data_IF_248293965975
#
_entry.id   IF_248293965975
#
_cell.length_a   1.000
_cell.length_b   1.000
_cell.length_c   1.000
_cell.angle_alpha   90.00
_cell.angle_beta   90.00
_cell.angle_gamma   90.00
#
_symmetry.space_group_name_H-M   'P 1'
#
loop_
_entity.id
_entity.type
_entity.pdbx_description
1 polymer ?
#
# COMPACT_ATOMS: atom_id res chain seq x y z
N UNK A 1 -1.82 17.84 3.27
CA UNK A 1 -1.07 18.14 1.69
C UNK A 1 0.03 17.86 1.80
N UNK A 2 0.62 17.26 0.51
CA UNK A 2 1.50 16.68 0.21
C UNK A 2 2.72 17.72 0.23
N UNK A 3 3.51 17.77 1.24
CA UNK A 3 4.68 18.67 1.65
C UNK A 3 5.75 18.78 0.27
N UNK A 4 5.43 20.03 -0.07
CA UNK A 4 6.39 20.13 -1.21
C UNK A 4 7.61 20.10 -0.87
N UNK A 5 8.87 19.56 -1.76
CA UNK A 5 10.45 19.69 -1.28
C UNK A 5 10.90 21.06 -0.98
N UNK A 6 10.10 22.10 -1.52
CA UNK A 6 10.57 23.30 -0.99
C UNK A 6 9.76 24.02 0.33
N UNK A 7 8.57 22.95 1.01
CA UNK A 7 7.97 23.24 2.23
C UNK A 7 8.63 22.17 2.91
N UNK A 8 9.91 20.82 2.65
CA UNK A 8 10.50 20.25 3.44
C UNK A 8 11.81 20.82 3.58
N UNK A 9 12.64 21.85 2.61
CA UNK A 9 13.09 22.76 2.51
C UNK A 9 13.50 24.18 3.17
N UNK A 10 11.77 24.43 3.98
CA UNK A 10 11.27 25.47 4.57
C UNK A 10 11.21 25.15 5.72
N UNK A 11 10.74 23.86 6.81
CA UNK A 11 11.18 23.61 7.71
C UNK A 11 12.40 23.46 8.19
N UNK A 12 13.07 23.25 7.09
CA UNK A 12 14.56 23.07 7.33
C UNK A 12 15.53 24.28 7.05
N UNK A 13 14.48 25.35 7.01
CA UNK A 13 15.03 26.65 6.12
C UNK A 13 15.68 27.81 7.89
N UNK A 14 15.94 27.41 8.76
CA UNK A 14 16.67 28.45 9.40
C UNK A 14 18.17 27.78 9.83
N UNK A 15 19.08 28.59 9.64
CA UNK A 15 20.32 28.52 9.84
C UNK A 15 21.28 27.88 8.95
N UNK A 16 22.65 28.35 8.63
CA UNK A 16 24.14 28.37 7.64
C UNK A 16 24.67 26.69 8.47
N UNK A 17 23.66 26.16 9.44
CA UNK A 17 24.27 24.35 9.68
C UNK A 17 23.48 23.52 8.97
N UNK A 18 22.52 23.99 7.98
CA UNK A 18 22.30 22.52 7.02
C UNK A 18 23.13 22.37 5.65
N UNK A 19 24.04 23.05 5.26
CA UNK A 19 24.83 22.54 4.43
C UNK A 19 25.60 21.60 4.99
N UNK A 20 26.35 21.82 6.10
CA UNK A 20 27.28 20.87 7.13
C UNK A 20 26.32 19.56 7.03
N UNK A 21 25.28 19.99 7.75
CA UNK A 21 24.38 18.62 7.85
C UNK A 21 24.05 17.26 6.91
N UNK A 22 23.48 18.12 5.82
CA UNK A 22 23.24 17.59 4.38
C UNK A 22 24.37 16.73 4.16
N UNK A 23 25.70 17.85 3.59
CA UNK A 23 26.78 17.11 3.09
C UNK A 23 27.27 16.00 4.18
N UNK A 24 27.34 15.81 5.47
CA UNK A 24 27.56 15.15 6.05
C UNK A 24 26.36 14.00 6.32
N UNK A 25 25.47 14.24 5.77
CA UNK A 25 24.21 12.78 5.91
C UNK A 25 24.26 11.98 4.48
N UNK A 26 24.71 13.47 3.25
CA UNK A 26 25.34 12.47 2.00
C UNK A 26 26.67 11.88 1.83
N UNK A 27 27.37 12.19 2.70
CA UNK A 27 28.55 11.19 3.25
C UNK A 27 28.33 10.24 3.67
N UNK A 28 27.72 10.15 4.89
CA UNK A 28 27.14 8.84 5.97
C UNK A 28 26.11 8.03 4.95
N UNK A 29 25.27 8.41 3.72
CA UNK A 29 24.79 7.68 2.96
C UNK A 29 25.56 7.30 2.13
N UNK A 30 26.46 7.45 1.51
CA UNK A 30 27.71 7.14 0.74
C UNK A 30 28.46 6.45 1.06
N UNK A 31 28.74 5.65 2.85
CA UNK A 31 29.32 4.95 3.27
C UNK A 31 28.14 3.66 3.22
N UNK A 32 26.95 3.71 3.31
CA UNK A 32 26.12 2.68 3.04
C UNK A 32 26.39 1.41 1.81
N UNK A 33 26.69 0.37 2.21
CA UNK A 33 26.95 -0.16 1.11
C UNK A 33 25.74 -0.93 0.33
N UNK A 34 26.13 -1.44 -0.73
CA UNK A 34 24.75 -1.57 -2.09
C UNK A 34 24.91 -3.11 -2.23
N UNK A 35 24.37 -3.52 -1.42
CA UNK A 35 24.34 -4.99 -1.58
C UNK A 35 23.25 -5.56 -0.21
N UNK A 36 22.85 -7.05 -0.29
CA UNK A 36 22.11 -7.78 0.15
C UNK A 36 22.00 -7.65 1.34
N UNK A 37 23.25 -7.33 2.24
CA UNK A 37 22.90 -6.67 3.94
C UNK A 37 22.09 -5.96 4.08
N UNK A 38 22.31 -5.17 3.04
CA UNK A 38 21.40 -3.43 3.72
C UNK A 38 20.04 -3.87 3.43
N UNK A 39 20.12 -4.34 1.94
CA UNK A 39 18.85 -5.03 1.82
C UNK A 39 17.96 -5.14 2.61
N UNK A 40 18.36 -6.57 3.39
CA UNK A 40 17.75 -7.25 4.44
C UNK A 40 17.42 -6.47 5.68
N UNK A 41 18.73 -4.82 6.04
CA UNK A 41 18.63 -4.27 7.04
C UNK A 41 16.88 -3.13 6.94
N UNK A 42 16.86 -2.80 5.88
CA UNK A 42 15.60 -2.12 5.26
C UNK A 42 14.04 -2.88 5.30
N UNK A 43 14.54 -4.41 4.95
CA UNK A 43 13.21 -5.51 4.80
C UNK A 43 12.72 -5.72 6.34
N UNK A 44 14.06 -5.65 7.11
CA UNK A 44 13.78 -5.79 8.71
C UNK A 44 13.48 -4.84 9.41
N UNK A 45 13.62 -4.00 9.39
CA UNK A 45 13.35 -2.39 9.69
C UNK A 45 11.47 -1.95 9.32
N UNK A 46 11.40 -2.07 7.77
CA UNK A 46 10.13 -2.00 7.46
C UNK A 46 9.17 -2.99 8.86
N UNK A 47 9.06 -4.60 8.34
CA UNK A 47 8.95 -5.48 9.52
C UNK A 47 8.80 -4.65 10.93
N UNK A 48 9.81 -4.08 11.33
CA UNK A 48 9.71 -3.55 12.14
C UNK A 48 8.64 -2.28 12.73
N UNK A 49 8.56 -1.31 11.54
CA UNK A 49 7.73 -0.68 11.64
C UNK A 49 6.19 -1.26 11.62
N UNK A 50 5.61 -2.30 10.57
CA UNK A 50 4.42 -2.94 10.44
C UNK A 50 4.62 -3.67 11.96
N UNK A 51 4.90 -4.24 12.63
CA UNK A 51 4.86 -4.52 14.14
C UNK A 51 4.79 -3.60 14.97
N UNK A 52 5.58 -2.32 14.85
CA UNK A 52 5.29 -0.69 15.57
C UNK A 52 3.62 -0.24 15.48
N UNK A 53 4.01 -0.44 14.02
CA UNK A 53 1.47 0.06 13.90
C UNK A 53 0.60 -0.78 14.39
N UNK A 54 1.21 -2.07 15.27
CA UNK A 54 -0.15 -2.60 15.84
C UNK A 54 -0.35 -1.96 17.09
N UNK A 55 0.71 -1.38 17.56
CA UNK A 55 0.80 -0.74 19.43
C UNK A 55 0.61 0.73 19.35
N UNK A 56 1.21 1.14 18.12
CA UNK A 56 1.89 2.55 18.33
C UNK A 56 0.58 3.51 17.70
N UNK A 57 0.40 4.84 17.90
CA UNK A 57 -0.18 5.34 17.55
C UNK A 57 0.27 5.82 15.94
N UNK A 58 -0.26 5.87 14.68
CA UNK A 58 0.06 5.81 13.34
C UNK A 58 1.58 7.33 13.12
N UNK A 59 0.81 8.18 13.77
CA UNK A 59 1.74 9.66 13.85
C UNK A 59 3.46 8.81 14.04
N UNK A 60 4.03 8.17 15.34
CA UNK A 60 4.85 8.12 15.79
C UNK A 60 5.61 7.25 14.51
N UNK A 61 4.73 6.34 13.97
CA UNK A 61 5.77 5.53 12.81
C UNK A 61 6.11 5.95 11.54
N UNK A 62 4.99 6.48 11.08
CA UNK A 62 5.25 8.02 9.87
C UNK A 62 6.30 8.47 9.73
N UNK A 63 6.89 9.12 10.46
CA UNK A 63 8.46 9.72 10.82
C UNK A 63 9.18 9.18 9.95
N UNK A 64 9.15 7.63 10.91
CA UNK A 64 10.54 6.93 10.56
C UNK A 64 10.55 6.41 9.33
N UNK A 65 9.19 5.72 8.79
CA UNK A 65 9.22 5.17 7.30
C UNK A 65 9.18 6.49 6.51
N UNK A 66 9.22 7.81 6.46
CA UNK A 66 9.32 8.51 5.59
C UNK A 66 10.52 9.05 5.68
N UNK A 67 11.18 8.71 6.75
CA UNK A 67 13.19 8.97 6.64
C UNK A 67 13.30 7.97 5.82
N UNK A 68 13.07 6.30 5.92
CA UNK A 68 13.52 5.39 5.38
C UNK A 68 13.34 5.11 3.86
N UNK A 69 12.24 5.91 3.36
CA UNK A 69 11.72 6.61 1.99
C UNK A 69 12.93 7.31 1.51
N UNK A 70 13.13 8.62 2.34
CA UNK A 70 14.14 9.06 1.45
C UNK A 70 15.64 8.92 1.56
N UNK A 71 16.11 8.03 2.35
CA UNK A 71 17.39 7.34 2.16
C UNK A 71 17.32 6.19 0.84
N UNK A 72 15.93 5.39 0.36
CA UNK A 72 16.01 4.63 -0.37
C UNK A 72 16.09 5.64 -1.79
N UNK A 73 15.02 6.39 -1.13
CA UNK A 73 15.48 7.71 -3.03
C UNK A 73 16.48 7.77 -3.04
N UNK A 74 17.70 7.82 -2.45
CA UNK A 74 19.26 8.64 -2.47
C UNK A 74 19.84 7.50 -2.44
N UNK A 75 19.76 5.93 -2.20
CA UNK A 75 20.49 4.47 -2.54
C UNK A 75 19.83 4.29 -4.41
N UNK A 76 18.32 4.21 -4.27
CA UNK A 76 17.69 4.14 -5.96
C UNK A 76 18.97 5.55 -7.44
N UNK A 77 19.18 6.15 -6.78
CA UNK A 77 20.10 7.40 -7.05
C UNK A 77 21.59 6.79 -7.70
N UNK A 78 22.44 5.88 -6.52
CA UNK A 78 23.22 5.10 -6.39
C UNK A 78 23.51 3.89 -7.31
N UNK A 79 22.32 3.32 -7.62
CA UNK A 79 21.81 2.03 -8.13
C UNK A 79 21.63 2.40 -9.80
N UNK A 80 22.10 1.27 -11.17
CA UNK A 80 21.65 1.28 -12.21
C UNK A 80 21.22 -0.29 -12.22
N UNK A 81 20.27 -0.84 -13.67
CA UNK A 81 20.23 -2.21 -13.72
C UNK A 81 19.15 -2.33 -12.75
N UNK A 82 19.22 -3.56 -12.87
CA UNK A 82 18.52 -5.23 -11.76
C UNK A 82 18.53 -4.63 -10.71
N UNK A 83 19.69 -3.90 -9.91
CA UNK A 83 19.78 -3.59 -8.63
C UNK A 83 18.92 -2.24 -8.29
N UNK A 84 18.92 -1.52 -9.09
CA UNK A 84 18.14 -0.02 -8.62
C UNK A 84 16.16 -0.49 -8.55
N UNK A 85 16.03 -1.76 -9.67
CA UNK A 85 14.75 -1.94 -9.72
C UNK A 85 14.65 -2.63 -8.25
N UNK A 86 15.21 -3.47 -7.66
CA UNK A 86 14.87 -4.22 -6.55
C UNK A 86 15.04 -3.02 -5.25
N UNK A 87 16.11 -2.10 -5.44
CA UNK A 87 15.72 -0.98 -4.28
C UNK A 87 14.55 -0.38 -4.89
N UNK A 88 14.14 0.20 -5.81
CA UNK A 88 12.32 1.03 -5.73
C UNK A 88 11.77 0.00 -5.64
N UNK A 89 11.70 -1.52 -5.95
CA UNK A 89 10.33 -2.14 -4.89
C UNK A 89 10.61 -2.08 -3.78
N UNK A 90 11.71 -1.64 -2.78
CA UNK A 90 11.72 -1.52 -1.49
C UNK A 90 11.01 -0.49 -0.94
N UNK A 91 11.39 0.24 -1.80
CA UNK A 91 10.52 1.91 -1.88
C UNK A 91 9.21 2.14 -1.93
N UNK A 92 8.75 1.26 -2.87
CA UNK A 92 7.40 1.30 -3.30
C UNK A 92 6.97 0.52 -2.03
N UNK A 93 7.43 -0.40 -1.41
CA UNK A 93 6.90 -1.63 -0.08
C UNK A 93 6.56 -0.40 1.10
N UNK A 94 7.82 0.49 1.06
CA UNK A 94 7.27 1.74 2.34
C UNK A 94 6.18 2.61 2.26
N UNK A 95 6.08 2.60 0.50
CA UNK A 95 4.91 4.02 0.12
C UNK A 95 3.59 3.44 0.53
N UNK A 96 3.79 2.11 -0.19
CA UNK A 96 2.21 1.07 0.64
C UNK A 96 1.99 1.43 2.27
N UNK A 97 3.00 1.08 3.02
CA UNK A 97 2.88 1.34 4.16
C UNK A 97 2.63 2.52 5.25
N UNK A 98 3.31 3.04 4.35
CA UNK A 98 2.79 4.41 4.67
C UNK A 98 1.41 5.22 4.14
N UNK A 99 1.02 4.80 2.81
CA UNK A 99 -0.24 4.64 2.56
C UNK A 99 -1.51 4.79 3.11
N UNK A 100 -1.03 3.70 4.70
CA UNK A 100 -2.27 3.03 5.07
C UNK A 100 -2.31 3.68 6.53
N UNK A 101 -0.99 3.72 7.21
CA UNK A 101 -1.04 4.60 8.51
C UNK A 101 -1.50 6.44 8.24
N UNK A 102 -1.58 7.14 7.01
CA UNK A 102 -1.69 8.09 6.66
C UNK A 102 -3.84 8.07 6.83
N UNK A 103 -3.94 6.97 6.13
CA UNK A 103 -5.17 6.46 5.83
C UNK A 103 -6.07 6.61 7.46
N UNK A 104 -5.48 5.49 8.53
CA UNK A 104 -5.72 5.39 9.79
C UNK A 104 -5.86 6.57 10.72
N UNK A 105 -4.76 7.35 9.94
CA UNK A 105 -4.59 8.87 10.67
C UNK A 105 -5.68 9.67 10.09
N UNK A 106 -6.57 9.36 9.36
CA UNK A 106 -7.72 9.92 8.70
C UNK A 106 -7.02 10.98 7.49
N UNK A 107 -6.06 11.06 7.44
CA UNK A 107 -5.34 12.05 6.34
C UNK A 107 -4.92 11.68 4.86
N UNK A 108 -6.62 12.02 4.17
CA UNK A 108 -7.03 11.09 2.67
C UNK A 108 -6.05 11.93 2.28
N UNK A 109 -5.15 13.10 1.73
CA UNK A 109 -4.71 13.36 0.71
C UNK A 109 -3.10 13.32 0.71
N UNK A 110 -2.41 12.44 2.29
CA UNK A 110 -1.40 11.60 2.54
C UNK A 110 -1.31 10.36 1.80
N UNK A 111 -2.85 9.65 2.23
CA UNK A 111 -2.78 8.36 2.01
C UNK A 111 -3.26 8.33 0.03
N UNK A 112 -3.61 9.23 -0.61
CA UNK A 112 -3.85 9.34 -2.18
C UNK A 112 -2.22 9.29 -2.29
N UNK A 113 -1.54 10.48 -1.87
CA UNK A 113 -0.04 11.09 -2.31
C UNK A 113 0.96 9.42 -2.32
N UNK A 114 0.86 8.95 -1.05
CA UNK A 114 1.23 7.17 -0.64
C UNK A 114 0.97 6.34 -1.22
N UNK A 115 -0.37 6.25 -1.76
CA UNK A 115 -0.71 5.02 -3.31
C UNK A 115 -0.47 5.69 -4.29
N UNK A 116 -0.26 7.02 -4.94
CA UNK A 116 0.57 7.35 -6.27
C UNK A 116 1.87 6.83 -5.99
N UNK A 117 2.56 6.97 -5.17
CA UNK A 117 4.25 7.03 -5.16
C UNK A 117 4.31 5.32 -4.92
N UNK A 118 3.61 4.58 -4.28
CA UNK A 118 3.77 3.04 -4.63
C UNK A 118 3.28 2.57 -5.82
N UNK A 119 2.39 2.92 -6.45
CA UNK A 119 1.80 2.81 -7.71
C UNK A 119 3.56 2.92 -8.93
N UNK A 120 3.87 4.43 -8.63
CA UNK A 120 4.60 4.82 -10.00
C UNK A 120 6.36 4.19 -9.53
N UNK A 121 6.36 3.63 -8.44
CA UNK A 121 7.73 2.88 -7.99
C UNK A 121 7.84 1.53 -8.32
N UNK A 122 7.01 1.24 -8.04
CA UNK A 122 6.35 -0.34 -8.47
C UNK A 122 6.09 -0.50 -9.70
N UNK A 123 5.41 0.11 -10.78
CA UNK A 123 5.85 0.08 -12.10
C UNK A 123 7.00 0.12 -12.62
N UNK A 124 7.72 1.40 -12.40
CA UNK A 124 8.98 1.30 -12.28
C UNK A 124 10.38 0.07 -11.55
N UNK A 125 9.61 -0.34 -10.98
CA UNK A 125 10.57 -1.65 -10.70
C UNK A 125 10.09 -3.13 -11.16
N UNK A 126 9.13 -2.71 -12.00
CA UNK A 126 8.58 -4.36 -12.64
C UNK A 126 7.52 -4.87 -11.78
N UNK A 127 7.40 -4.54 -10.63
CA UNK A 127 5.86 -4.75 -9.78
C UNK A 127 4.78 -4.24 -9.98
N UNK A 128 3.82 -5.18 -11.15
CA UNK A 128 2.57 -5.02 -11.53
C UNK A 128 1.60 -4.83 -10.73
N UNK A 129 2.08 -5.83 -9.54
CA UNK A 129 0.79 -6.23 -8.50
C UNK A 129 0.20 -4.83 -7.61
N UNK A 130 1.64 -4.21 -6.93
CA UNK A 130 1.31 -3.20 -6.18
C UNK A 130 0.64 -1.65 -7.07
N UNK A 131 0.70 -1.76 -8.46
CA UNK A 131 0.46 -0.42 -9.44
C UNK A 131 -1.28 -1.03 -9.61
N UNK A 132 -1.59 -2.43 -9.97
CA UNK A 132 -3.51 -3.11 -9.40
C UNK A 132 -3.62 -2.53 -8.50
N UNK A 133 -2.67 -3.10 -7.45
CA UNK A 133 -3.48 -3.08 -5.91
C UNK A 133 -3.58 -1.37 -5.69
N UNK A 134 -2.94 -0.54 -6.28
CA UNK A 134 -3.12 0.87 -6.19
C UNK A 134 -4.57 1.39 -6.28
N UNK A 135 -5.18 0.77 -7.45
CA UNK A 135 -6.36 1.08 -7.62
C UNK A 135 -7.57 0.09 -6.59
N UNK A 136 -7.26 -0.77 -5.73
CA UNK A 136 -7.88 -1.19 -5.11
C UNK A 136 -7.52 -0.43 -3.23
N UNK A 137 -6.95 0.15 -3.46
CA UNK A 137 -6.61 1.24 -2.27
C UNK A 137 -7.49 2.45 -2.19
N UNK A 138 -7.60 2.62 -3.71
CA UNK A 138 -8.66 3.96 -4.07
C UNK A 138 -10.05 3.55 -3.59
N UNK A 139 -10.50 2.02 -4.16
CA UNK A 139 -11.30 2.16 -3.98
C UNK A 139 -12.04 2.00 -2.50
N UNK A 140 -11.09 1.53 -1.86
CA UNK A 140 -11.45 1.56 -0.10
C UNK A 140 -11.28 2.65 0.50
N UNK A 141 -10.43 4.15 0.10
CA UNK A 141 -11.03 5.14 0.06
C UNK A 141 -12.20 5.79 -0.09
N UNK A 142 -12.66 5.59 -1.39
CA UNK A 142 -13.98 5.70 -1.96
C UNK A 142 -15.19 5.50 -0.89
N UNK A 143 -15.44 4.01 -0.28
CA UNK A 143 -15.60 3.78 0.40
C UNK A 143 -15.45 4.17 1.88
N UNK A 144 -13.97 4.38 2.42
CA UNK A 144 -14.30 4.67 3.99
C UNK A 144 -14.53 5.94 4.07
N UNK A 145 -13.95 7.37 3.23
CA UNK A 145 -13.83 8.93 3.16
C UNK A 145 -15.37 9.26 2.73
N UNK A 146 -15.49 8.80 1.68
CA UNK A 146 -16.80 9.31 0.93
C UNK A 146 -18.20 8.86 0.71
N UNK A 147 -18.30 7.65 1.12
CA UNK A 147 -19.16 6.27 0.86
C UNK A 147 -19.79 6.54 -0.67
N UNK A 148 -18.95 6.32 -1.69
CA UNK A 148 -19.33 6.79 -2.89
C UNK A 148 -19.09 5.31 -3.39
N UNK A 149 -20.17 4.25 -3.67
CA UNK A 149 -20.23 2.83 -4.11
C UNK A 149 -19.70 2.88 -5.39
N UNK A 150 -20.12 4.11 -6.84
CA UNK A 150 -20.05 4.27 -7.90
C UNK A 150 -18.60 4.17 -7.85
N UNK A 151 -17.80 5.18 -7.52
CA UNK A 151 -16.09 5.53 -7.46
C UNK A 151 -15.42 3.78 -7.05
N UNK A 152 -16.44 3.58 -6.09
CA UNK A 152 -15.60 1.87 -5.34
C UNK A 152 -15.18 1.13 -6.62
N UNK A 153 -16.47 0.51 -7.54
CA UNK A 153 -16.62 -0.15 -8.38
C UNK A 153 -15.95 0.19 -9.48
N UNK A 154 -16.19 1.70 -9.66
CA UNK A 154 -14.87 1.69 -11.15
C UNK A 154 -13.63 1.90 -10.61
N UNK A 155 -13.02 2.24 -9.78
CA UNK A 155 -11.48 2.11 -9.18
C UNK A 155 -11.25 0.56 -8.89
N UNK A 156 -12.16 -0.53 -8.26
CA UNK A 156 -11.39 -1.74 -8.10
C UNK A 156 -11.83 -2.70 -9.68
N UNK A 157 -12.19 -2.13 -10.61
CA UNK A 157 -12.99 -2.41 -11.87
C UNK A 157 -11.32 -2.20 -12.11
N UNK A 158 -11.06 -0.97 -12.12
CA UNK A 158 -9.24 -0.59 -13.57
C UNK A 158 -8.44 -1.63 -13.02
N UNK A 159 -7.89 -2.30 -12.14
CA UNK A 159 -7.59 -3.01 -11.24
C UNK A 159 -7.32 -4.41 -12.31
N UNK A 160 -8.14 -4.82 -13.35
CA UNK A 160 -8.30 -5.66 -13.56
C UNK A 160 -7.67 -5.33 -15.38
N UNK A 161 -7.53 -4.07 -16.01
CA UNK A 161 -6.95 -3.52 -16.76
C UNK A 161 -5.27 -3.53 -16.79
N UNK A 162 -4.90 -3.99 -15.90
CA UNK A 162 -3.14 -4.37 -15.60
C UNK A 162 -3.28 -5.82 -15.81
N UNK A 163 -2.44 -6.19 -17.01
CA UNK A 163 -1.96 -7.51 -17.58
C UNK A 163 -0.96 -8.35 -16.37
N UNK A 164 -1.36 -9.36 -16.42
CA UNK A 164 -0.51 -10.17 -15.23
C UNK A 164 -0.37 -10.14 -13.83
N UNK A 165 -1.57 -9.30 -13.74
CA UNK A 165 -1.35 -8.92 -12.10
C UNK A 165 -2.24 -10.46 -11.77
N UNK A 166 -1.16 -10.81 -10.06
CA UNK A 166 -1.94 -11.65 -9.26
C UNK A 166 -3.36 -12.12 -8.93
N UNK A 167 -3.49 -13.87 -8.96
CA UNK A 167 -4.79 -13.52 -8.77
C UNK A 167 -5.88 -13.40 -7.31
N UNK A 168 -4.39 -13.03 -6.03
CA UNK A 168 -4.77 -12.22 -5.14
C UNK A 168 -5.84 -10.61 -4.93
N UNK A 169 -4.23 -9.75 -5.98
CA UNK A 169 -5.09 -8.67 -6.00
C UNK A 169 -6.18 -8.82 -7.12
N UNK A 170 -6.39 -9.90 -7.91
CA UNK A 170 -7.95 -9.83 -8.74
C UNK A 170 -9.29 -9.64 -7.67
N UNK A 171 -8.59 -10.78 -6.35
CA UNK A 171 -9.62 -11.23 -5.64
C UNK A 171 -10.02 -10.11 -4.50
N UNK A 172 -9.03 -9.61 -4.58
CA UNK A 172 -9.40 -7.95 -3.33
C UNK A 172 -9.88 -7.17 -4.35
N UNK A 173 -9.72 -6.99 -5.56
CA UNK A 173 -10.52 -5.77 -6.32
C UNK A 173 -11.94 -6.25 -6.64
N UNK A 174 -11.84 -7.73 -6.64
CA UNK A 174 -14.11 -7.87 -6.92
C UNK A 174 -14.23 -7.98 -5.34
N UNK A 175 -13.22 -8.22 -4.07
CA UNK A 175 -14.20 -7.59 -2.93
C UNK A 175 -14.60 -6.02 -2.53
N UNK A 176 -13.60 -5.34 -3.14
CA UNK A 176 -14.09 -3.93 -3.19
C UNK A 176 -15.16 -3.79 -4.24
N UNK A 177 -14.96 -4.35 -4.92
CA UNK A 177 -16.52 -4.04 -6.18
C UNK A 177 -17.63 -4.87 -5.11
N UNK A 178 -17.28 -5.90 -4.71
CA UNK A 178 -18.68 -6.02 -4.02
C UNK A 178 -19.09 -5.25 -2.67
N UNK A 179 -18.28 -4.65 -2.31
CA UNK A 179 -18.63 -3.65 -1.04
C UNK A 179 -19.27 -2.15 -1.75
N UNK A 180 -18.69 -1.76 -2.92
CA UNK A 180 -19.23 -0.65 -3.72
C UNK A 180 -20.52 -1.19 -4.27
N UNK A 181 -20.88 -2.14 -4.72
CA UNK A 181 -22.40 -3.01 -5.10
C UNK A 181 -23.19 -3.11 -4.00
N UNK A 182 -22.82 -2.93 -2.84
CA UNK A 182 -23.60 -3.22 -1.31
C UNK A 182 -24.03 -1.36 -0.89
N UNK A 183 -23.15 -0.75 -1.55
CA UNK A 183 -23.67 0.62 -0.76
C UNK A 183 -24.21 1.34 -1.62
N UNK A 184 -24.54 0.41 -3.34
CA UNK A 184 -25.46 1.33 -3.83
C UNK A 184 -26.82 0.76 -4.34
N UNK A 185 -27.10 -0.42 -3.66
CA UNK A 185 -27.92 -1.32 -3.19
C UNK A 185 -28.38 -2.70 -4.39
N UNK A 186 -27.28 -2.93 -4.91
CA UNK A 186 -27.43 -3.98 -6.08
C UNK A 186 -26.26 -5.16 -5.34
N UNK A 187 -27.58 -5.99 -4.81
CA UNK A 187 -27.22 -7.61 -3.61
C UNK A 187 -26.85 -8.27 -4.50
N UNK A 188 -27.03 -8.28 -5.70
CA UNK A 188 -27.07 -9.45 -6.96
C UNK A 188 -25.77 -9.32 -7.18
N UNK A 189 -25.34 -8.12 -7.83
CA UNK A 189 -23.81 -7.76 -8.31
C UNK A 189 -22.99 -7.61 -6.96
N UNK A 190 -23.17 -7.55 -5.86
CA UNK A 190 -22.30 -7.86 -4.79
C UNK A 190 -22.11 -9.19 -4.57
N UNK A 191 -22.90 -10.15 -3.91
CA UNK A 191 -23.28 -11.58 -4.19
C UNK A 191 -22.10 -12.04 -5.14
N UNK A 192 -22.34 -11.99 -6.86
CA UNK A 192 -21.81 -12.56 -7.62
C UNK A 192 -20.06 -11.70 -7.33
N UNK A 193 -20.36 -11.07 -7.34
CA UNK A 193 -18.31 -9.92 -7.10
C UNK A 193 -17.64 -10.87 -5.79
N UNK A 194 -17.94 -11.04 -4.48
CA UNK A 194 -18.01 -12.10 -3.23
C UNK A 194 -17.44 -13.37 -4.25
N UNK A 195 -18.26 -14.01 -5.38
CA UNK A 195 -18.57 -15.13 -5.13
C UNK A 195 -16.82 -15.57 -6.40
N UNK A 196 -16.33 -14.50 -6.83
CA UNK A 196 -15.38 -14.46 -8.15
C UNK A 196 -14.31 -13.90 -6.65
N UNK A 197 -14.42 -13.46 -5.83
CA UNK A 197 -13.33 -12.91 -4.92
C UNK A 197 -12.67 -14.17 -3.83
N UNK A 198 -13.62 -15.07 -3.38
CA UNK A 198 -13.67 -15.90 -3.04
C UNK A 198 -12.72 -16.92 -4.02
N UNK A 199 -13.28 -16.91 -5.13
CA UNK A 199 -13.09 -18.23 -6.63
C UNK A 199 -11.20 -17.55 -6.74
N UNK A 200 -11.19 -16.65 -6.52
CA UNK A 200 -9.97 -15.45 -6.79
C UNK A 200 -8.60 -15.90 -5.57
N UNK A 201 -9.20 -15.42 -4.73
CA UNK A 201 -8.19 -15.65 -3.09
C UNK A 201 -7.96 -16.65 -2.63
N UNK A 202 -8.92 -18.17 -3.29
CA UNK A 202 -8.30 -19.40 -3.25
C UNK A 202 -7.18 -20.14 -3.91
N UNK A 203 -6.94 -19.29 -5.31
CA UNK A 203 -6.02 -20.04 -6.05
C UNK A 203 -4.55 -19.68 -4.94
N UNK A 204 -3.67 -20.68 -4.92
CA UNK A 204 -2.26 -20.66 -4.51
C UNK A 204 -1.25 -19.56 -4.86
N UNK A 205 -0.89 -18.95 -4.17
CA UNK A 205 0.03 -17.84 -4.07
C UNK A 205 1.50 -18.22 -4.95
N UNK A 206 1.67 -17.42 -5.58
CA UNK A 206 2.88 -18.02 -6.57
C UNK A 206 3.88 -17.09 -5.92
N UNK A 207 5.41 -17.91 -5.51
CA UNK A 207 6.74 -17.46 -5.29
C UNK A 207 6.98 -16.00 -5.15
N UNK A 208 6.11 -15.07 -6.46
CA UNK A 208 6.82 -14.08 -6.95
C UNK A 208 5.43 -12.94 -6.21
N UNK A 209 4.39 -13.45 -5.75
CA UNK A 209 3.50 -12.58 -5.24
C UNK A 209 3.52 -12.23 -3.24
N UNK A 210 4.33 -10.80 -3.76
CA UNK A 210 4.15 -9.87 -1.90
C UNK A 210 3.31 -9.69 -1.50
N UNK A 211 3.08 -9.89 -0.46
CA UNK A 211 2.02 -10.01 0.44
C UNK A 211 1.22 -8.16 0.63
N UNK A 212 0.67 -7.82 -0.52
CA UNK A 212 0.11 -5.98 -0.33
C UNK A 212 -1.48 -6.18 0.36
N UNK A 213 -1.17 -4.79 1.07
CA UNK A 213 -2.06 -4.86 2.10
C UNK A 213 -1.53 -4.85 3.74
N UNK A 214 -2.55 -4.10 4.12
CA UNK A 214 -2.24 -4.36 5.92
C UNK A 214 -2.63 -5.69 6.62
N UNK A 215 -1.04 -6.20 6.90
CA UNK A 215 -1.38 -7.55 7.42
C UNK A 215 -2.05 -7.77 8.96
N UNK A 216 -2.56 -6.07 8.94
CA UNK A 216 -4.08 -6.39 10.17
C UNK A 216 -5.28 -6.95 9.57
N UNK A 217 -5.49 -6.73 8.56
CA UNK A 217 -6.77 -7.15 7.99
C UNK A 217 -7.02 -8.19 7.04
N UNK A 218 -5.99 -9.32 6.80
CA UNK A 218 -5.78 -10.46 6.60
C UNK A 218 -5.07 -11.42 7.05
N UNK A 219 -6.18 -12.12 7.83
CA UNK A 219 -5.86 -13.70 6.96
C UNK A 219 -7.65 -14.33 7.34
N UNK A 220 -8.43 -14.30 8.81
CA UNK A 220 -9.10 -15.02 9.50
C UNK A 220 -10.71 -14.86 9.94
N UNK A 221 -10.59 -12.97 10.40
CA UNK A 221 -11.88 -12.52 10.64
C UNK A 221 -12.55 -11.90 9.81
N UNK A 222 -12.17 -11.37 8.83
CA UNK A 222 -13.28 -11.03 7.70
C UNK A 222 -13.65 -11.87 6.79
N UNK A 223 -13.14 -13.29 6.90
CA UNK A 223 -13.38 -14.86 5.96
C UNK A 223 -14.66 -14.81 7.16
N UNK A 224 -14.43 -14.85 8.37
CA UNK A 224 -15.47 -15.30 9.30
C UNK A 224 -16.64 -14.53 9.28
N UNK A 225 -16.41 -13.66 9.66
CA UNK A 225 -17.73 -12.24 9.72
C UNK A 225 -18.34 -12.49 8.24
N UNK A 226 -17.91 -12.93 6.90
CA UNK A 226 -18.37 -12.73 5.66
C UNK A 226 -19.64 -14.47 6.04
N UNK A 227 -18.99 -15.24 6.24
CA UNK A 227 -19.63 -16.76 6.38
C UNK A 227 -20.50 -16.70 7.68
N UNK A 228 -20.89 -15.46 8.49
CA UNK A 228 -21.90 -15.77 9.66
C UNK A 228 -23.34 -14.87 9.18
N UNK A 229 -22.96 -14.18 8.13
CA UNK A 229 -23.82 -12.99 7.72
C UNK A 229 -24.49 -13.91 6.23
N UNK A 230 -23.67 -14.72 5.64
CA UNK A 230 -24.05 -15.30 4.63
C UNK A 230 -25.21 -16.30 4.56
N UNK A 231 -25.21 -17.05 6.37
CA UNK A 231 -26.14 -18.27 6.50
C UNK A 231 -27.12 -17.56 7.89
N UNK A 232 -27.18 -16.57 8.20
CA UNK A 232 -28.49 -15.85 8.71
C UNK A 232 -29.99 -15.45 8.21
N UNK A 233 -28.85 -15.30 6.51
CA UNK A 233 -30.08 -15.39 5.68
C UNK A 233 -30.60 -16.70 4.87
N UNK A 234 -30.38 -17.64 5.19
CA UNK A 234 -30.29 -18.53 4.51
C UNK A 234 -32.15 -19.74 5.43
N UNK A 235 -31.87 -18.60 6.43
CA UNK A 235 -32.99 -20.21 8.04
C UNK A 235 -34.94 -18.99 7.35
N UNK A 236 -34.88 -17.85 7.16
CA UNK A 236 -35.85 -17.05 7.30
C UNK A 236 -37.21 -17.34 6.00
N UNK A 237 -36.59 -18.25 5.28
CA UNK A 237 -37.90 -18.83 4.11
C UNK A 237 -38.11 -19.98 3.80
N UNK A 238 -38.93 -20.57 4.73
CA UNK A 238 -39.73 -21.53 4.63
C UNK A 238 -41.07 -21.52 5.13
#
# INVERSE_FOLDING_TARGET
>A
MPLSRRELLASLGAGITTGHLLTEFEKALDRIPIDDCSMQQFEDALDGFQSAARSLPPARVIDGLTSHVAVLEMLCRRTAGRQQLVWRRMQARYAESLSWLSEERGDLAAAIYWIDRASQWGQASGWRDVAAYSFVRRSMLAISFTNDGHRAVDNAGAAFGIDGVSPRVKGLAEKQMAFGYALVGDENASLRALDRAMTYLAMPLRDSDDLLGQRSVVHDDLFAIFRGAGSTHRVGRQ
#
